data_IF_463954695122
#
_entry.id   IF_463954695122
#
_cell.length_a   1.000
_cell.length_b   1.000
_cell.length_c   1.000
_cell.angle_alpha   90.00
_cell.angle_beta   90.00
_cell.angle_gamma   90.00
#
_symmetry.space_group_name_H-M   'P 1'
#
loop_
_entity.id
_entity.type
_entity.pdbx_description
1 polymer ?
#
# COMPACT_ATOMS: atom_id res chain seq x y z
N UNK A 1 3.89 35.30 22.65
CA UNK A 1 3.29 34.23 22.11
C UNK A 1 3.37 33.83 20.43
N UNK A 2 5.00 33.71 19.85
CA UNK A 2 5.19 33.71 18.90
C UNK A 2 4.10 33.04 17.68
N UNK A 3 3.34 33.48 17.06
CA UNK A 3 2.58 32.80 15.79
C UNK A 3 3.44 32.31 14.72
N UNK A 4 4.28 31.23 14.54
CA UNK A 4 5.06 31.26 13.41
C UNK A 4 4.39 31.32 12.21
N UNK A 5 4.86 32.15 11.60
CA UNK A 5 3.91 32.40 10.07
C UNK A 5 4.59 31.22 9.22
N UNK A 6 3.56 29.94 8.62
CA UNK A 6 3.44 29.48 7.75
C UNK A 6 4.55 29.84 6.57
N UNK A 7 5.49 29.84 5.96
CA UNK A 7 6.53 29.91 4.63
C UNK A 7 5.50 29.14 3.77
N UNK A 8 4.43 29.85 3.24
CA UNK A 8 4.10 28.90 1.71
C UNK A 8 5.60 29.09 0.58
N UNK A 9 5.74 27.89 0.13
CA UNK A 9 6.64 27.95 -0.67
C UNK A 9 6.35 28.30 -2.16
N UNK A 10 5.97 29.62 -2.34
CA UNK A 10 5.59 29.92 -3.22
C UNK A 10 6.75 30.01 -4.18
N UNK A 11 6.22 28.90 -5.42
CA UNK A 11 7.31 28.60 -6.58
C UNK A 11 7.84 29.69 -7.09
N UNK A 12 8.69 30.16 -7.51
CA UNK A 12 9.94 31.40 -8.35
C UNK A 12 9.29 30.87 -9.87
N UNK A 13 8.82 32.44 -10.26
CA UNK A 13 8.72 32.06 -11.67
C UNK A 13 9.63 31.39 -12.42
N UNK A 14 10.07 30.66 -13.42
CA UNK A 14 11.03 31.12 -14.41
C UNK A 14 11.90 29.25 -14.25
N UNK A 15 11.72 27.94 -13.29
CA UNK A 15 11.88 27.07 -13.52
C UNK A 15 11.31 26.01 -12.80
N UNK A 16 10.44 25.35 -13.61
CA UNK A 16 9.63 24.37 -13.27
C UNK A 16 10.65 23.57 -14.05
N UNK A 17 11.08 22.04 -12.77
CA UNK A 17 12.08 21.15 -13.40
C UNK A 17 10.79 20.38 -14.09
N UNK A 18 11.52 19.58 -14.76
CA UNK A 18 10.76 18.67 -16.17
C UNK A 18 10.27 17.45 -14.89
N UNK A 19 9.41 17.28 -14.85
CA UNK A 19 8.77 15.53 -14.01
C UNK A 19 10.25 14.72 -14.42
N UNK A 20 10.79 14.29 -15.81
CA UNK A 20 11.88 13.52 -15.84
C UNK A 20 13.25 14.31 -14.99
N UNK A 21 13.19 15.50 -15.00
CA UNK A 21 14.49 16.28 -14.20
C UNK A 21 14.19 15.74 -12.73
N UNK A 22 12.84 15.65 -12.35
CA UNK A 22 12.55 15.45 -10.93
C UNK A 22 12.86 13.87 -10.44
N UNK A 23 12.33 13.32 -10.86
CA UNK A 23 12.48 11.99 -11.12
C UNK A 23 13.67 11.70 -11.39
N UNK A 24 15.03 12.20 -11.97
CA UNK A 24 15.97 11.56 -12.24
C UNK A 24 16.90 12.28 -10.92
N UNK A 25 16.63 13.16 -10.44
CA UNK A 25 17.13 13.72 -8.93
C UNK A 25 16.43 12.35 -7.90
N UNK A 26 15.30 12.43 -8.13
CA UNK A 26 15.07 11.36 -7.04
C UNK A 26 15.44 9.85 -6.81
N UNK A 27 15.79 9.81 -7.83
CA UNK A 27 16.23 8.35 -8.48
C UNK A 27 18.00 8.20 -7.92
N UNK A 28 18.54 9.57 -7.79
CA UNK A 28 19.95 9.63 -7.67
C UNK A 28 20.02 10.02 -6.38
N UNK A 29 19.03 10.62 -5.34
CA UNK A 29 19.06 10.79 -4.23
C UNK A 29 18.48 9.55 -3.12
N UNK A 30 17.44 8.36 -3.74
CA UNK A 30 16.66 7.11 -3.22
C UNK A 30 17.40 6.48 -4.09
N UNK A 31 18.05 5.99 -3.81
CA UNK A 31 18.48 4.70 -5.13
C UNK A 31 18.03 3.44 -4.71
N UNK A 32 17.91 3.05 -3.53
CA UNK A 32 17.02 2.18 -2.48
C UNK A 32 15.37 2.51 -2.70
N UNK A 33 14.88 2.87 -3.14
CA UNK A 33 13.65 3.33 -2.72
C UNK A 33 13.05 2.10 -3.34
N UNK A 34 11.90 1.65 -2.38
CA UNK A 34 11.52 -0.09 -2.54
C UNK A 34 10.21 0.11 -1.79
N UNK A 35 9.28 -1.06 -2.25
CA UNK A 35 8.33 -0.83 -1.23
C UNK A 35 8.61 -1.51 0.31
N UNK A 36 8.60 -0.74 1.37
CA UNK A 36 8.81 -0.80 2.86
C UNK A 36 8.28 -2.41 3.31
N UNK A 37 7.06 -2.75 3.23
CA UNK A 37 6.70 -3.73 3.25
C UNK A 37 7.45 -5.27 3.29
N UNK A 38 7.69 -5.73 4.01
CA UNK A 38 8.85 -7.19 3.43
C UNK A 38 7.66 -8.59 2.95
N UNK A 39 7.91 -9.02 1.89
CA UNK A 39 6.90 -10.11 0.91
C UNK A 39 7.88 -11.33 0.37
N UNK A 40 7.72 -12.36 0.28
CA UNK A 40 8.11 -13.02 -0.80
C UNK A 40 7.44 -13.22 -1.86
N UNK A 41 6.30 -13.38 -1.79
CA UNK A 41 4.84 -13.45 -2.61
C UNK A 41 3.75 -12.40 -2.40
N UNK A 42 3.35 -12.60 -4.12
CA UNK A 42 1.93 -11.52 -4.17
C UNK A 42 1.02 -11.56 -3.45
N UNK A 43 0.97 -12.76 -2.50
CA UNK A 43 0.23 -13.18 -1.14
C UNK A 43 0.50 -12.63 -0.14
N UNK A 44 1.94 -12.50 0.26
CA UNK A 44 2.48 -12.36 1.57
C UNK A 44 2.13 -10.67 1.73
N UNK A 45 2.42 -9.43 0.25
CA UNK A 45 2.25 -8.47 -0.50
C UNK A 45 0.83 -8.26 0.25
N UNK A 46 -0.28 -8.88 -0.42
CA UNK A 46 -1.81 -8.52 0.05
C UNK A 46 -1.61 -8.39 1.15
N UNK A 47 -1.58 -9.42 1.52
CA UNK A 47 -2.13 -9.24 3.56
C UNK A 47 -1.02 -8.36 4.35
N UNK A 48 0.14 -7.91 3.90
CA UNK A 48 1.14 -6.82 4.45
C UNK A 48 0.30 -5.68 4.69
N UNK A 49 -0.45 -5.37 2.86
CA UNK A 49 -0.69 -4.21 3.07
C UNK A 49 -2.67 -3.88 3.00
N UNK A 50 -3.01 -5.30 3.35
CA UNK A 50 -4.35 -5.03 4.44
C UNK A 50 -3.97 -4.33 6.00
N UNK A 51 -2.79 -5.32 6.52
CA UNK A 51 -2.40 -5.18 7.27
C UNK A 51 -1.92 -3.18 8.23
N UNK A 52 -1.26 -2.95 6.77
CA UNK A 52 -0.30 -1.58 6.54
C UNK A 52 -1.73 -0.53 7.16
N UNK A 53 -3.08 -0.81 6.81
CA UNK A 53 -4.19 0.30 6.62
C UNK A 53 -4.26 0.98 8.32
N UNK A 54 -3.91 1.98 8.32
CA UNK A 54 -3.49 2.69 9.37
C UNK A 54 -2.37 2.01 10.75
N UNK A 55 -1.48 1.38 9.95
CA UNK A 55 -0.13 0.57 10.92
C UNK A 55 0.81 1.49 10.03
N UNK A 56 1.94 1.52 11.33
CA UNK A 56 3.54 1.73 10.20
C UNK A 56 3.99 -0.15 9.62
N UNK A 57 4.70 0.29 8.67
CA UNK A 57 5.45 -0.49 7.75
C UNK A 57 6.17 -1.54 8.37
N UNK A 58 6.88 -0.86 9.61
CA UNK A 58 7.98 -1.53 10.68
C UNK A 58 6.87 -2.43 12.02
N UNK A 59 5.93 -2.28 11.94
CA UNK A 59 5.27 -2.66 12.96
C UNK A 59 4.58 -3.87 12.10
N UNK A 60 3.78 -3.63 10.97
CA UNK A 60 3.73 -4.83 9.96
C UNK A 60 4.85 -5.55 10.00
N UNK A 61 5.77 -5.61 9.76
CA UNK A 61 7.04 -6.28 8.99
C UNK A 61 7.60 -6.66 10.93
N UNK A 62 7.05 -6.16 11.68
CA UNK A 62 7.28 -7.42 12.99
C UNK A 62 6.67 -8.20 13.27
N UNK A 63 4.93 -8.18 12.31
CA UNK A 63 4.03 -9.05 12.61
C UNK A 63 3.82 -10.35 12.03
N UNK A 64 3.81 -9.73 10.50
CA UNK A 64 3.73 -10.75 9.24
C UNK A 64 5.34 -11.66 9.17
N UNK A 65 6.07 -11.87 9.97
CA UNK A 65 7.08 -12.97 10.13
C UNK A 65 6.35 -14.19 10.58
N UNK A 66 5.44 -13.94 11.95
CA UNK A 66 4.37 -15.17 12.41
C UNK A 66 2.89 -15.31 11.63
N UNK A 67 2.71 -14.42 11.28
CA UNK A 67 1.65 -14.81 10.69
C UNK A 67 1.63 -15.73 9.38
N UNK A 68 2.64 -15.39 8.33
CA UNK A 68 3.46 -16.40 7.16
C UNK A 68 4.26 -17.17 7.66
N UNK A 69 4.11 -17.52 9.19
CA UNK A 69 5.28 -18.88 9.22
C UNK A 69 3.93 -19.68 9.54
N UNK A 70 2.62 -19.41 10.42
CA UNK A 70 1.23 -20.40 10.63
C UNK A 70 0.47 -20.09 9.47
N UNK A 71 0.51 -19.48 8.32
CA UNK A 71 -0.57 -19.52 7.06
C UNK A 71 0.15 -18.62 6.22
N UNK A 72 1.00 -19.99 5.60
CA UNK A 72 1.74 -19.72 4.25
C UNK A 72 0.94 -19.10 3.12
N UNK A 73 0.16 -19.72 3.17
CA UNK A 73 -0.94 -20.00 1.86
C UNK A 73 -2.37 -19.27 1.74
N UNK A 74 -3.25 -18.86 0.81
CA UNK A 74 -3.95 -18.42 1.08
C UNK A 74 -5.20 -19.58 1.69
N UNK A 75 -5.27 -20.79 1.42
CA UNK A 75 -5.98 -21.93 1.37
C UNK A 75 -5.73 -22.26 3.32
N UNK A 76 -4.53 -21.85 3.63
CA UNK A 76 -4.14 -22.12 5.36
C UNK A 76 -4.77 -20.73 5.55
N UNK A 77 -4.68 -19.57 5.39
CA UNK A 77 -5.38 -18.38 6.02
C UNK A 77 -6.76 -18.95 5.98
N UNK A 78 -7.58 -18.91 4.67
CA UNK A 78 -8.83 -19.31 4.73
C UNK A 78 -9.37 -19.83 5.43
N UNK A 79 -9.03 -21.04 6.30
CA UNK A 79 -9.01 -22.14 7.41
C UNK A 79 -8.95 -21.95 8.59
N UNK A 80 -8.16 -21.13 8.25
CA UNK A 80 -7.77 -20.47 10.14
C UNK A 80 -9.09 -19.94 10.62
N UNK A 81 -9.02 -20.42 11.89
CA UNK A 81 -9.82 -19.27 13.71
C UNK A 81 -9.16 -18.29 13.74
N UNK A 82 -10.67 -17.44 13.19
CA UNK A 82 -10.51 -15.83 13.44
C UNK A 82 -9.76 -15.17 14.60
N UNK A 83 -10.00 -15.91 15.44
CA UNK A 83 -9.16 -15.93 16.90
C UNK A 83 -7.86 -16.43 17.14
N UNK A 84 -7.43 -16.88 16.07
CA UNK A 84 -5.51 -17.32 16.40
C UNK A 84 -4.73 -16.46 15.01
N UNK A 85 -6.11 -15.73 13.77
CA UNK A 85 -5.39 -14.58 13.30
C UNK A 85 -5.68 -13.29 14.51
N UNK A 86 -6.43 -13.21 15.10
CA UNK A 86 -6.41 -11.99 15.88
C UNK A 86 -5.48 -11.50 16.91
N UNK A 87 -4.71 -12.66 17.50
CA UNK A 87 -3.83 -12.93 18.26
C UNK A 87 -2.31 -12.83 17.56
N UNK A 88 -2.04 -13.26 16.75
CA UNK A 88 -1.16 -12.62 15.65
C UNK A 88 -1.11 -11.44 15.77
N UNK A 89 -2.24 -10.60 15.15
CA UNK A 89 -2.45 -9.48 14.02
C UNK A 89 -2.57 -7.79 15.22
N UNK A 90 -3.03 -8.55 16.24
CA UNK A 90 -3.41 -7.45 17.70
C UNK A 90 -2.60 -6.33 18.00
N UNK A 91 -1.29 -6.96 17.41
CA UNK A 91 -0.65 -5.14 17.79
C UNK A 91 -0.41 -4.26 16.52
N UNK A 92 -1.33 -4.81 15.12
CA UNK A 92 -1.15 -3.49 13.90
C UNK A 92 -2.69 -2.56 14.23
N UNK A 93 -3.38 -3.00 15.37
CA UNK A 93 -4.58 -1.89 15.79
C UNK A 93 -5.65 -2.67 14.52
N UNK A 94 -7.04 -2.33 14.83
CA UNK A 94 -8.24 -2.39 14.19
C UNK A 94 -8.27 -3.71 13.38
N UNK A 95 -7.76 -4.75 14.69
CA UNK A 95 -7.37 -5.77 14.27
C UNK A 95 -8.41 -7.04 13.43
N UNK A 96 -9.75 -7.05 14.43
CA UNK A 96 -10.76 -7.67 14.35
C UNK A 96 -11.81 -7.24 12.72
N UNK A 97 -11.43 -5.87 12.00
CA UNK A 97 -12.00 -6.01 11.09
C UNK A 97 -10.34 -6.46 10.09
N UNK A 98 -9.40 -5.98 10.75
CA UNK A 98 -8.21 -6.91 9.70
C UNK A 98 -8.26 -8.41 9.31
N UNK A 99 -8.59 -9.04 10.48
CA UNK A 99 -8.55 -10.68 10.71
C UNK A 99 -10.12 -10.84 10.12
N UNK A 100 -11.13 -10.39 9.65
CA UNK A 100 -12.02 -10.54 8.79
C UNK A 100 -11.58 -10.06 7.37
N UNK A 101 -11.48 -9.14 7.15
CA UNK A 101 -10.54 -8.68 5.52
C UNK A 101 -9.55 -9.82 5.15
N UNK A 102 -8.75 -10.22 5.64
CA UNK A 102 -7.73 -11.20 5.29
C UNK A 102 -8.50 -12.39 4.98
N UNK A 103 -9.15 -12.86 6.20
CA UNK A 103 -9.85 -14.45 5.77
C UNK A 103 -10.40 -14.36 4.79
N UNK A 104 -11.42 -13.34 4.77
CA UNK A 104 -12.57 -13.17 3.70
C UNK A 104 -11.65 -12.71 2.07
N UNK A 105 -10.65 -12.30 2.03
CA UNK A 105 -9.40 -12.04 1.53
C UNK A 105 -8.85 -13.24 0.86
N UNK A 106 -8.61 -14.41 1.82
CA UNK A 106 -7.95 -15.82 1.51
C UNK A 106 -9.19 -16.80 1.16
N UNK A 107 -10.51 -16.90 1.42
CA UNK A 107 -11.15 -17.34 0.80
C UNK A 107 -11.81 -16.85 -0.63
N UNK A 108 -11.87 -15.82 -1.11
CA UNK A 108 -11.70 -15.01 -2.02
C UNK A 108 -10.91 -15.40 -3.37
N UNK A 109 -9.58 -15.29 -2.74
CA UNK A 109 -8.79 -16.13 -3.34
C UNK A 109 -8.81 -17.67 -3.67
N UNK A 110 -8.81 -18.17 -2.90
CA UNK A 110 -9.02 -19.68 -3.05
C UNK A 110 -10.50 -19.85 -3.79
N UNK A 111 -11.74 -19.44 -3.78
CA UNK A 111 -13.15 -20.10 -4.27
C UNK A 111 -12.90 -19.48 -5.82
N UNK A 112 -12.70 -17.98 -5.84
CA UNK A 112 -12.50 -17.42 -7.37
C UNK A 112 -11.39 -17.40 -8.11
N UNK A 113 -10.30 -17.81 -7.63
CA UNK A 113 -8.96 -17.32 -8.66
C UNK A 113 -7.94 -18.71 -7.95
N UNK A 114 -8.47 -19.76 -7.52
CA UNK A 114 -7.60 -21.11 -7.51
C UNK A 114 -6.57 -20.94 -6.40
N UNK A 115 -6.07 -19.86 -5.71
CA UNK A 115 -5.41 -19.85 -4.71
C UNK A 115 -4.14 -18.85 -4.93
N UNK A 116 -4.76 -18.13 -5.76
CA UNK A 116 -3.45 -17.17 -6.52
C UNK A 116 -4.01 -15.54 -6.66
N UNK A 117 -3.42 -14.70 -5.97
CA UNK A 117 -3.60 -13.17 -6.23
C UNK A 117 -3.75 -12.57 -7.72
N UNK A 118 -4.92 -11.74 -7.59
CA UNK A 118 -5.41 -12.19 -9.27
C UNK A 118 -4.04 -10.29 -9.66
N UNK A 119 -4.55 -10.50 -11.05
CA UNK A 119 -3.23 -9.58 -12.11
C UNK A 119 -4.28 -8.13 -12.55
N UNK A 120 -5.05 -7.97 -12.24
CA UNK A 120 -6.12 -7.13 -12.70
C UNK A 120 -6.58 -6.54 -11.56
N UNK A 121 -6.92 -4.76 -11.64
CA UNK A 121 -7.79 -3.63 -11.11
C UNK A 121 -9.03 -4.35 -10.90
N UNK A 122 -9.42 -4.66 -11.68
CA UNK A 122 -10.95 -5.06 -11.09
C UNK A 122 -11.05 -6.28 -10.63
N UNK A 123 -10.50 -7.31 -10.79
CA UNK A 123 -10.89 -8.57 -9.79
C UNK A 123 -9.95 -8.36 -8.18
N UNK A 124 -8.94 -7.40 -8.26
CA UNK A 124 -8.38 -7.13 -7.29
C UNK A 124 -9.80 -6.48 -5.75
N UNK A 125 -9.80 -5.68 -6.79
CA UNK A 125 -10.99 -4.39 -5.58
C UNK A 125 -12.05 -5.28 -5.41
N UNK A 126 -12.41 -6.51 -6.09
CA UNK A 126 -13.63 -7.40 -5.69
C UNK A 126 -13.02 -7.90 -4.16
N UNK A 127 -11.62 -8.26 -3.80
CA UNK A 127 -11.51 -8.99 -2.63
C UNK A 127 -11.52 -8.52 -1.28
N UNK A 128 -11.97 -8.82 -0.32
CA UNK A 128 -12.00 -7.80 0.83
C UNK A 128 -11.11 -6.97 1.09
N UNK A 129 -11.34 -6.01 1.85
CA UNK A 129 -10.32 -5.08 2.52
C UNK A 129 -9.19 -4.35 1.20
N UNK A 130 -9.46 -4.67 0.07
CA UNK A 130 -8.97 -4.56 -1.48
C UNK A 130 -9.80 -2.64 -1.82
N UNK A 131 -9.02 -1.95 -1.82
CA UNK A 131 -9.55 -0.75 -2.48
C UNK A 131 -8.16 -0.81 -3.70
N UNK A 132 -8.95 0.19 -4.51
CA UNK A 132 -7.73 0.55 -5.66
C UNK A 132 -6.54 0.86 -5.36
N UNK A 133 -6.11 1.69 -4.18
CA UNK A 133 -5.13 2.13 -3.89
C UNK A 133 -4.12 0.23 -3.55
N UNK A 134 -4.63 -0.15 -2.28
CA UNK A 134 -3.93 -1.52 -2.18
C UNK A 134 -3.89 -2.14 -3.61
N UNK A 135 -4.83 -2.26 -4.85
CA UNK A 135 -5.14 -3.09 -5.91
C UNK A 135 -3.69 -2.44 -6.98
N UNK A 136 -3.39 -1.23 -6.98
CA UNK A 136 -2.48 -0.73 -7.75
C UNK A 136 -0.83 -0.89 -6.27
N UNK A 137 -0.58 -0.92 -5.27
CA UNK A 137 0.37 -1.40 -4.91
C UNK A 137 0.53 -3.02 -5.46
N UNK A 138 -0.36 -3.94 -5.12
CA UNK A 138 0.22 -5.10 -5.73
C UNK A 138 0.66 -4.99 -6.99
N UNK A 139 -0.29 -4.58 -8.41
CA UNK A 139 -0.06 -4.56 -9.50
C UNK A 139 1.73 -4.23 -9.79
N UNK A 140 1.97 -2.92 -9.32
CA UNK A 140 3.16 -2.11 -9.34
C UNK A 140 4.21 -2.94 -8.34
N UNK A 141 4.00 -3.66 -7.48
CA UNK A 141 4.99 -3.99 -6.64
C UNK A 141 5.74 -5.69 -6.77
N UNK A 142 4.41 -6.44 -6.89
CA UNK A 142 4.26 -7.71 -7.23
C UNK A 142 4.46 -8.31 -8.72
N UNK A 143 4.06 -7.11 -9.24
CA UNK A 143 3.69 -7.55 -10.83
C UNK A 143 4.57 -6.92 -12.06
N UNK A 144 4.72 -5.39 -11.45
CA UNK A 144 5.47 -4.48 -12.28
C UNK A 144 4.28 -4.13 -13.15
N UNK A 145 3.36 -4.23 -12.56
CA UNK A 145 2.33 -3.64 -13.98
C UNK A 145 1.40 -2.08 -13.44
N UNK A 146 1.94 -1.31 -14.20
CA UNK A 146 1.35 -0.16 -13.48
C UNK A 146 0.20 0.90 -14.13
N UNK A 147 -1.18 0.03 -13.26
CA UNK A 147 -2.27 1.34 -14.00
C UNK A 147 -2.71 2.36 -13.52
N UNK A 148 -1.61 3.16 -12.49
CA UNK A 148 -1.86 4.57 -11.61
C UNK A 148 -0.89 4.86 -11.04
N UNK A 149 -0.80 5.52 -10.20
CA UNK A 149 -0.12 6.68 -9.35
C UNK A 149 -0.58 6.05 -7.75
N UNK A 150 0.09 5.68 -7.31
CA UNK A 150 -0.47 5.86 -5.93
C UNK A 150 -0.02 6.79 -4.96
N UNK A 151 -1.50 8.08 -5.26
CA UNK A 151 -1.43 9.14 -4.61
C UNK A 151 -1.62 8.85 -3.12
N UNK A 152 -0.72 8.79 -1.97
CA UNK A 152 -1.21 9.38 -0.88
C UNK A 152 -0.86 10.58 -0.04
N UNK A 153 -0.88 10.89 1.18
CA UNK A 153 -0.52 12.14 1.33
C UNK A 153 0.74 12.91 1.49
N UNK A 154 1.24 11.86 1.44
CA UNK A 154 2.71 11.98 0.93
C UNK A 154 2.93 12.29 -0.75
N UNK A 155 2.35 11.95 -0.88
CA UNK A 155 2.42 11.96 -3.09
C UNK A 155 1.82 13.42 -3.26
N UNK A 156 0.35 13.26 -3.05
CA UNK A 156 -0.81 14.77 -2.74
C UNK A 156 0.47 15.87 -2.83
N UNK A 157 1.01 15.73 -1.56
CA UNK A 157 1.65 17.09 -0.80
C UNK A 157 3.14 17.12 -1.39
N UNK A 158 3.90 16.48 -2.00
CA UNK A 158 4.79 16.48 -3.09
C UNK A 158 4.34 16.81 -4.48
N UNK A 159 3.16 16.52 -5.14
CA UNK A 159 3.14 16.61 -6.39
C UNK A 159 2.57 18.03 -6.05
N UNK A 160 1.87 18.86 -5.46
CA UNK A 160 2.11 20.16 -5.62
C UNK A 160 2.84 21.41 -5.16
N UNK A 161 3.50 20.87 -4.09
CA UNK A 161 5.29 21.34 -3.58
C UNK A 161 5.86 21.30 -5.02
N UNK A 162 5.97 20.45 -5.53
CA UNK A 162 7.03 20.28 -6.89
C UNK A 162 6.27 20.57 -8.24
N UNK A 163 4.97 21.01 -8.50
CA UNK A 163 4.29 21.73 -9.18
C UNK A 163 3.86 20.51 -10.20
N UNK A 164 3.83 19.70 -10.04
CA UNK A 164 2.91 18.44 -10.56
C UNK A 164 2.05 18.37 -10.96
N UNK A 165 1.06 18.93 -9.95
CA UNK A 165 -0.32 18.79 -10.18
C UNK A 165 -0.65 19.90 -9.62
N UNK A 166 -1.79 20.44 -10.05
CA UNK A 166 -3.02 21.64 -9.81
C UNK A 166 -3.90 21.76 -8.87
N UNK A 167 -3.81 20.00 -8.54
CA UNK A 167 -5.19 19.27 -8.25
C UNK A 167 -5.33 18.86 -6.91
N UNK A 168 -5.80 19.32 -5.61
CA UNK A 168 -5.79 18.45 -4.15
C UNK A 168 -6.43 17.08 -4.13
N UNK A 169 -7.17 16.96 -5.04
CA UNK A 169 -8.23 15.67 -5.01
C UNK A 169 -7.21 14.55 -5.63
N UNK A 170 -7.31 13.23 -4.96
CA UNK A 170 -6.01 12.46 -5.37
C UNK A 170 -6.47 11.59 -6.63
N UNK A 171 -7.62 11.19 -6.91
CA UNK A 171 -8.35 11.06 -8.36
C UNK A 171 -7.68 11.56 -9.52
N UNK A 172 -7.71 12.63 -9.03
CA UNK A 172 -7.38 13.95 -10.05
C UNK A 172 -5.64 13.93 -9.97
N UNK A 173 -5.14 13.43 -9.42
CA UNK A 173 -3.31 13.60 -9.15
C UNK A 173 -2.74 12.24 -9.51
N UNK A 174 -3.55 11.36 -9.63
CA UNK A 174 -3.67 9.54 -10.37
C UNK A 174 -3.33 9.93 -11.57
#
# INVERSE_FOLDING_TARGET
MILGRRRRLTARPGSRLSAESIFARLRQEYPDAACALNHRSPFELLSATILSAQCTDARVNLVTPGLFARYPTPEALASARPEDVEEIIKPTGFFRNKTRSLIGMAHALVADHGGKVPRTMEQLRLLPGVGRKTANVILGNAYGINEGVTVDTHVSRLSQRLGLSAHDDPVKIE
#
